data_IF_913218321969
#
_entry.id   IF_913218321969
#
_cell.length_a   1.000
_cell.length_b   1.000
_cell.length_c   1.000
_cell.angle_alpha   90.00
_cell.angle_beta   90.00
_cell.angle_gamma   90.00
#
_symmetry.space_group_name_H-M   'P 1'
#
loop_
_entity.id
_entity.type
_entity.pdbx_description
1 polymer ?
#
# COMPACT_ATOMS: atom_id res chain seq x y z
N UNK A 1 -8.51 43.98 67.67
CA UNK A 1 -7.34 43.81 67.00
C UNK A 1 -8.08 43.29 65.24
N UNK A 2 -7.14 44.62 64.36
CA UNK A 2 -7.96 44.29 62.82
C UNK A 2 -7.35 42.62 62.09
N UNK A 3 -8.19 42.03 61.66
CA UNK A 3 -7.78 41.69 60.09
C UNK A 3 -8.70 41.51 59.02
N UNK A 4 -9.27 42.34 58.10
CA UNK A 4 -10.24 42.16 57.17
C UNK A 4 -9.08 41.61 56.21
N UNK A 5 -10.03 40.75 55.83
CA UNK A 5 -9.02 39.81 54.53
C UNK A 5 -10.10 40.00 53.43
N UNK A 6 -9.54 41.05 52.14
CA UNK A 6 -10.18 40.95 50.89
C UNK A 6 -9.87 39.71 50.18
N UNK A 7 -11.15 39.58 49.35
CA UNK A 7 -10.56 38.47 48.37
C UNK A 7 -9.99 38.95 46.84
N UNK A 8 -9.51 38.93 46.20
CA UNK A 8 -9.21 39.20 44.73
C UNK A 8 -10.69 38.28 43.99
N UNK A 9 -11.21 39.09 43.09
CA UNK A 9 -11.95 38.70 41.78
C UNK A 9 -11.22 37.88 40.94
N UNK A 10 -11.21 36.71 40.44
CA UNK A 10 -10.49 36.11 39.31
C UNK A 10 -11.41 36.32 38.11
N UNK A 11 -10.73 37.15 37.74
CA UNK A 11 -11.56 37.33 36.28
C UNK A 11 -11.41 36.17 34.98
N UNK A 12 -12.21 35.23 34.64
CA UNK A 12 -12.15 34.23 33.92
C UNK A 12 -11.73 35.02 32.18
N UNK A 13 -10.86 35.23 31.87
CA UNK A 13 -10.31 35.52 30.50
C UNK A 13 -10.83 34.16 29.73
N UNK A 14 -11.79 34.11 28.59
CA UNK A 14 -12.02 33.28 27.94
C UNK A 14 -11.05 33.09 26.40
N UNK A 15 -10.06 32.47 26.43
CA UNK A 15 -9.50 32.06 25.58
C UNK A 15 -10.00 31.44 24.53
N UNK A 16 -10.81 32.24 23.14
CA UNK A 16 -11.52 31.55 22.42
C UNK A 16 -10.38 31.06 21.29
N UNK A 17 -10.30 29.85 21.59
CA UNK A 17 -9.08 28.88 20.22
C UNK A 17 -9.53 29.37 18.92
N UNK A 18 -8.99 29.46 18.48
CA UNK A 18 -8.73 29.77 16.63
C UNK A 18 -8.19 28.18 16.84
N UNK A 19 -8.96 27.75 16.28
CA UNK A 19 -8.96 26.66 14.86
C UNK A 19 -8.34 26.78 13.83
N UNK A 20 -7.49 27.31 13.21
CA UNK A 20 -6.97 27.42 11.99
C UNK A 20 -7.42 26.52 10.97
N UNK A 21 -8.54 26.49 10.13
CA UNK A 21 -9.01 26.07 9.10
C UNK A 21 -7.85 26.01 8.27
N UNK A 22 -6.94 24.81 7.66
CA UNK A 22 -6.20 24.89 6.41
C UNK A 22 -7.35 25.07 5.80
N UNK A 23 -6.61 26.59 4.45
CA UNK A 23 -7.56 26.00 3.32
C UNK A 23 -6.98 24.54 2.69
N UNK A 24 -8.58 24.12 2.14
CA UNK A 24 -8.65 23.45 1.11
C UNK A 24 -7.68 23.65 0.09
N UNK A 25 -7.12 22.37 -0.30
CA UNK A 25 -6.04 22.77 -1.39
C UNK A 25 -6.79 22.33 -2.77
N UNK A 26 -7.48 23.05 -3.84
CA UNK A 26 -8.22 22.39 -4.51
C UNK A 26 -7.67 21.58 -5.56
N UNK A 27 -6.14 21.66 -5.71
CA UNK A 27 -5.55 20.70 -7.08
C UNK A 27 -4.80 19.89 -5.93
N UNK A 28 -4.38 18.49 -6.31
CA UNK A 28 -3.22 17.59 -5.77
C UNK A 28 -2.10 17.53 -7.69
N UNK A 29 -1.24 17.08 -7.56
CA UNK A 29 -0.58 16.27 -7.84
C UNK A 29 -0.52 14.77 -7.88
N UNK A 30 -0.43 13.23 -8.50
CA UNK A 30 -0.16 12.29 -8.27
C UNK A 30 0.79 11.20 -9.69
N UNK A 31 0.96 10.71 -8.87
CA UNK A 31 1.88 9.47 -9.16
C UNK A 31 1.26 8.49 -9.57
N UNK A 32 1.09 7.84 -11.36
CA UNK A 32 0.90 6.77 -11.94
C UNK A 32 1.72 5.71 -11.98
N UNK A 33 1.78 4.21 -11.24
CA UNK A 33 2.29 3.51 -12.22
C UNK A 33 1.95 2.20 -12.90
N UNK A 34 2.49 1.71 -13.34
CA UNK A 34 1.59 0.83 -14.49
C UNK A 34 2.79 -0.05 -15.05
N UNK A 35 2.14 -1.21 -15.97
CA UNK A 35 3.09 -1.94 -16.49
C UNK A 35 3.09 -2.11 -17.95
N UNK A 36 4.72 -1.98 -18.56
CA UNK A 36 5.18 -1.82 -20.05
C UNK A 36 4.91 -2.43 -20.93
N UNK A 37 3.79 -3.79 -20.75
CA UNK A 37 3.85 -5.09 -22.08
C UNK A 37 3.08 -4.10 -22.75
N UNK A 38 2.08 -3.04 -22.94
CA UNK A 38 1.13 -2.27 -24.15
C UNK A 38 1.77 -1.37 -23.86
N UNK A 39 1.16 -0.17 -24.67
CA UNK A 39 1.64 1.47 -24.73
C UNK A 39 1.83 2.37 -23.78
N UNK A 40 1.98 2.09 -22.35
CA UNK A 40 2.28 2.41 -21.09
C UNK A 40 4.23 2.68 -21.17
N UNK A 41 4.45 3.80 -20.98
CA UNK A 41 5.99 4.27 -20.92
C UNK A 41 6.60 4.00 -19.83
N UNK A 42 5.59 3.57 -18.90
CA UNK A 42 6.24 3.70 -17.54
C UNK A 42 5.49 4.61 -16.34
N UNK A 43 6.10 5.87 -15.98
CA UNK A 43 5.66 6.16 -14.51
C UNK A 43 5.45 8.02 -15.21
N UNK A 44 3.82 7.85 -15.02
CA UNK A 44 3.60 9.31 -15.08
C UNK A 44 3.06 10.15 -13.99
N UNK A 45 3.02 11.22 -14.04
CA UNK A 45 2.76 12.62 -12.48
C UNK A 45 1.74 13.16 -13.58
N UNK A 46 0.52 13.11 -12.58
CA UNK A 46 -0.48 13.58 -13.48
C UNK A 46 -1.31 14.94 -12.52
N UNK A 47 -1.95 16.09 -12.88
CA UNK A 47 -2.84 16.97 -12.17
C UNK A 47 -4.02 16.36 -11.61
N UNK A 48 -4.52 16.47 -10.17
CA UNK A 48 -6.25 15.71 -9.97
C UNK A 48 -6.57 17.16 -9.25
N UNK A 49 -7.90 17.73 -9.95
CA UNK A 49 -8.77 18.84 -8.86
C UNK A 49 -9.45 18.13 -8.34
N UNK A 50 -9.20 18.65 -6.72
CA UNK A 50 -9.91 18.28 -5.28
C UNK A 50 -11.58 18.35 -5.31
N UNK A 51 -12.06 19.46 -6.49
CA UNK A 51 -13.24 19.78 -6.36
C UNK A 51 -13.76 18.88 -7.10
N UNK A 52 -14.27 18.72 -8.30
CA UNK A 52 -14.29 18.07 -9.55
C UNK A 52 -13.99 16.71 -9.32
N UNK A 53 -12.81 16.24 -8.86
CA UNK A 53 -12.99 14.71 -8.91
C UNK A 53 -11.68 14.28 -10.37
N UNK A 54 -11.28 15.35 -11.26
CA UNK A 54 -11.19 14.90 -12.62
C UNK A 54 -9.45 15.27 -12.78
N UNK A 55 -8.99 14.12 -13.13
CA UNK A 55 -7.58 14.01 -13.72
C UNK A 55 -7.57 14.76 -14.97
N UNK A 56 -6.12 15.41 -14.90
CA UNK A 56 -5.96 16.17 -16.40
C UNK A 56 -5.42 14.70 -17.27
N UNK A 57 -5.85 14.50 -18.09
CA UNK A 57 -5.10 13.15 -18.88
C UNK A 57 -3.96 13.52 -19.67
N UNK A 58 -3.50 14.85 -20.00
CA UNK A 58 -2.15 15.30 -20.39
C UNK A 58 -1.02 15.03 -19.38
N UNK A 59 -0.01 14.39 -19.38
CA UNK A 59 0.76 13.92 -17.71
C UNK A 59 1.40 15.63 -17.84
N UNK A 60 1.95 15.79 -16.37
CA UNK A 60 2.60 16.44 -16.11
C UNK A 60 4.43 16.76 -16.79
N UNK A 61 4.69 15.13 -16.32
CA UNK A 61 5.87 14.43 -16.66
C UNK A 61 5.68 13.03 -16.85
N UNK A 62 6.09 12.52 -18.15
CA UNK A 62 6.49 10.70 -18.38
C UNK A 62 8.13 10.65 -18.13
N UNK A 63 8.12 9.32 -17.08
CA UNK A 63 9.19 9.17 -16.92
C UNK A 63 8.99 7.36 -17.90
N UNK A 64 10.23 7.42 -18.26
CA UNK A 64 9.94 6.12 -19.22
C UNK A 64 11.17 4.86 -18.28
N UNK A 65 10.38 4.00 -18.02
CA UNK A 65 10.57 2.93 -17.16
C UNK A 65 9.44 2.02 -17.38
N UNK A 66 10.69 0.01 -17.31
CA UNK A 66 10.13 -1.01 -17.43
C UNK A 66 9.03 -1.12 -16.04
N UNK A 67 7.53 -1.23 -16.67
CA UNK A 67 6.79 -1.81 -15.49
C UNK A 67 6.89 -1.42 -14.05
N UNK A 68 7.35 0.12 -13.51
CA UNK A 68 6.68 0.71 -12.46
C UNK A 68 5.74 0.30 -11.80
N UNK A 69 5.43 -0.98 -11.17
CA UNK A 69 3.94 -1.13 -10.65
C UNK A 69 3.89 -0.67 -9.22
N UNK A 70 4.47 -0.73 -8.85
CA UNK A 70 4.56 0.23 -6.90
C UNK A 70 5.95 1.34 -6.79
N UNK A 71 4.92 2.41 -6.20
CA UNK A 71 5.37 3.44 -5.70
C UNK A 71 5.48 3.92 -4.17
N UNK A 72 6.63 4.14 -3.96
CA UNK A 72 7.07 3.78 -2.11
C UNK A 72 7.69 5.42 -1.88
N UNK A 73 6.99 6.59 -1.46
CA UNK A 73 7.30 7.75 -1.12
C UNK A 73 8.05 7.59 0.11
N UNK A 74 8.96 8.40 0.53
CA UNK A 74 9.68 9.10 1.52
C UNK A 74 8.48 9.58 2.63
N UNK A 75 8.76 9.54 3.79
CA UNK A 75 7.71 10.24 4.48
C UNK A 75 7.42 11.84 4.24
N UNK A 76 8.65 12.37 3.72
CA UNK A 76 8.99 13.88 3.48
C UNK A 76 9.02 14.22 2.31
N UNK A 77 8.32 13.18 0.92
CA UNK A 77 8.16 12.85 -0.39
C UNK A 77 9.09 13.74 -1.09
N UNK A 78 10.18 13.95 -0.28
CA UNK A 78 11.59 14.42 -1.38
C UNK A 78 12.13 12.71 -2.08
N UNK A 79 11.67 11.63 -1.81
CA UNK A 79 12.77 10.34 -2.79
C UNK A 79 10.98 9.61 -3.05
N UNK A 80 11.22 9.38 -3.88
CA UNK A 80 10.25 8.03 -4.62
C UNK A 80 11.19 7.04 -4.92
N UNK A 81 10.64 5.65 -4.74
CA UNK A 81 11.33 4.61 -4.77
C UNK A 81 10.50 3.49 -5.57
N UNK A 82 10.78 2.76 -6.56
CA UNK A 82 9.79 2.49 -7.92
C UNK A 82 10.38 0.72 -7.56
N UNK A 83 9.60 -0.08 -7.72
CA UNK A 83 9.89 -1.50 -8.36
C UNK A 83 9.73 -1.38 -9.68
N UNK A 84 10.37 -2.54 -10.32
CA UNK A 84 10.49 -2.64 -11.55
C UNK A 84 10.04 -4.01 -11.94
N UNK A 85 8.54 -4.76 -11.65
CA UNK A 85 8.49 -5.72 -11.53
C UNK A 85 8.51 -6.55 -13.07
N UNK A 86 9.72 -6.60 -13.13
CA UNK A 86 11.02 -7.40 -14.93
C UNK A 86 10.76 -9.00 -14.11
N UNK A 87 11.12 -9.79 -15.15
CA UNK A 87 11.42 -11.18 -14.69
C UNK A 87 11.74 -12.17 -15.37
N UNK A 88 12.00 -13.39 -15.56
CA UNK A 88 11.98 -14.02 -17.03
C UNK A 88 11.23 -14.52 -17.64
N UNK A 89 11.79 -14.14 -19.18
CA UNK A 89 10.40 -13.90 -20.45
C UNK A 89 9.89 -12.86 -20.57
N UNK A 90 10.56 -11.49 -19.73
CA UNK A 90 10.31 -10.34 -20.19
C UNK A 90 11.20 -9.80 -21.03
N UNK A 91 11.43 -8.39 -21.65
CA UNK A 91 12.36 -7.20 -22.74
C UNK A 91 13.46 -7.12 -21.39
N UNK A 92 13.15 -6.86 -20.07
CA UNK A 92 14.31 -6.42 -19.27
C UNK A 92 13.93 -8.16 -18.13
N UNK A 93 14.52 -8.67 -18.17
CA UNK A 93 14.83 -10.40 -17.43
C UNK A 93 15.01 -9.95 -16.05
N UNK A 94 15.40 -8.52 -15.53
CA UNK A 94 16.16 -8.39 -13.86
C UNK A 94 15.64 -7.84 -13.27
N UNK A 95 14.45 -8.43 -12.01
CA UNK A 95 13.47 -7.52 -11.44
C UNK A 95 14.82 -6.29 -10.37
N UNK A 96 14.34 -4.98 -10.31
CA UNK A 96 14.93 -3.96 -10.32
C UNK A 96 14.23 -2.86 -9.53
N UNK A 97 15.02 -2.15 -8.33
CA UNK A 97 14.42 -1.30 -7.88
C UNK A 97 15.06 0.13 -8.27
N UNK A 98 14.40 1.24 -9.00
CA UNK A 98 14.82 2.66 -9.11
C UNK A 98 14.44 3.44 -7.81
N UNK A 99 15.21 4.78 -7.75
CA UNK A 99 15.00 5.65 -7.05
C UNK A 99 15.15 7.00 -7.71
N UNK A 100 14.23 7.74 -7.12
CA UNK A 100 14.41 9.76 -7.95
C UNK A 100 14.28 9.90 -6.96
N UNK A 101 14.72 11.07 -7.15
CA UNK A 101 14.91 12.75 -5.89
C UNK A 101 13.37 13.18 -6.42
N UNK A 102 12.64 14.28 -5.66
CA UNK A 102 11.35 14.43 -6.32
C UNK A 102 11.99 16.40 -5.65
N UNK A 103 12.07 17.43 -6.73
CA UNK A 103 11.82 18.68 -6.39
C UNK A 103 10.81 19.22 -5.62
N UNK A 104 11.28 19.65 -4.56
CA UNK A 104 10.13 20.47 -3.74
C UNK A 104 9.12 21.37 -4.29
N UNK A 105 9.42 22.38 -5.45
CA UNK A 105 8.29 22.78 -5.64
C UNK A 105 7.84 22.77 -6.98
N UNK A 106 8.68 22.03 -7.69
CA UNK A 106 7.92 21.93 -9.28
C UNK A 106 7.18 20.45 -9.18
N UNK A 107 7.51 19.28 -8.32
CA UNK A 107 7.42 18.39 -8.22
C UNK A 107 8.33 17.57 -9.32
N UNK A 108 8.76 17.51 -9.77
CA UNK A 108 9.56 16.68 -11.08
C UNK A 108 10.11 15.83 -10.50
N UNK A 109 10.30 14.52 -11.37
CA UNK A 109 11.11 13.32 -10.79
C UNK A 109 12.64 13.54 -11.51
N UNK A 110 12.95 13.27 -10.65
CA UNK A 110 14.41 13.08 -11.29
C UNK A 110 15.21 11.66 -11.10
N UNK A 111 15.68 11.18 -11.63
CA UNK A 111 16.51 9.72 -11.48
C UNK A 111 17.75 9.89 -10.57
N UNK A 112 17.76 9.10 -9.60
CA UNK A 112 18.63 8.97 -8.34
C UNK A 112 19.77 8.12 -8.93
N UNK A 113 19.24 6.85 -9.15
CA UNK A 113 20.12 5.14 -9.39
C UNK A 113 18.96 4.09 -9.45
N UNK A 114 19.22 2.83 -9.84
CA UNK A 114 19.06 1.70 -10.13
C UNK A 114 19.36 0.57 -9.55
N UNK A 115 19.17 -0.27 -8.79
CA UNK A 115 19.81 -1.90 -8.66
C UNK A 115 18.95 -2.74 -8.62
N UNK A 116 19.67 -3.76 -8.81
CA UNK A 116 18.86 -5.02 -8.64
C UNK A 116 18.48 -5.37 -7.60
N UNK A 117 16.70 -5.75 -7.54
CA UNK A 117 16.26 -6.58 -6.51
C UNK A 117 17.13 -7.92 -5.81
N UNK A 118 17.53 -8.59 -6.69
CA UNK A 118 18.31 -9.72 -6.58
C UNK A 118 17.36 -10.91 -6.69
N UNK A 119 15.85 -10.92 -7.07
CA UNK A 119 14.82 -11.58 -7.34
C UNK A 119 13.58 -11.37 -8.54
N UNK A 120 12.51 -12.02 -8.57
CA UNK A 120 12.21 -12.04 -10.04
C UNK A 120 11.21 -11.35 -9.34
N UNK A 121 10.08 -10.38 -10.62
CA UNK A 121 9.42 -9.53 -10.37
C UNK A 121 9.05 -8.87 -8.64
N UNK A 122 10.17 -7.95 -8.63
CA UNK A 122 9.97 -6.92 -7.69
C UNK A 122 8.27 -6.40 -7.43
N UNK A 123 7.12 -6.44 -6.60
CA UNK A 123 5.53 -6.47 -6.67
C UNK A 123 5.62 -4.82 -5.87
N UNK A 124 5.94 -5.20 -5.10
CA UNK A 124 6.19 -4.27 -3.35
C UNK A 124 7.54 -3.81 -2.78
N UNK A 125 7.67 -2.64 -2.60
CA UNK A 125 8.25 -1.99 -1.36
C UNK A 125 7.54 -1.15 -0.55
N UNK A 126 8.29 -1.01 1.26
CA UNK A 126 8.39 -0.09 1.97
C UNK A 126 9.58 -0.01 2.40
N UNK A 127 9.48 1.47 3.46
CA UNK A 127 10.79 2.03 4.02
C UNK A 127 10.55 1.55 5.43
N UNK A 128 11.77 1.25 6.01
CA UNK A 128 11.68 1.39 7.72
C UNK A 128 11.66 2.66 8.17
N UNK A 129 10.95 2.46 9.13
CA UNK A 129 10.67 3.63 10.04
C UNK A 129 11.51 4.47 9.95
N UNK A 130 12.92 4.23 10.35
CA UNK A 130 14.13 5.12 10.10
C UNK A 130 14.25 5.73 8.82
N UNK A 131 13.83 5.17 7.70
CA UNK A 131 14.06 5.36 6.20
C UNK A 131 15.46 4.94 5.74
N UNK A 132 16.35 3.97 6.72
CA UNK A 132 17.21 3.47 6.59
C UNK A 132 17.36 2.65 5.20
N UNK A 133 16.46 1.56 5.98
CA UNK A 133 16.65 0.43 4.25
C UNK A 133 15.16 0.29 3.79
N UNK A 134 14.85 0.13 2.57
CA UNK A 134 13.86 -0.26 1.76
C UNK A 134 13.79 -1.73 1.50
N UNK A 135 12.45 -2.25 1.93
CA UNK A 135 12.08 -3.82 1.94
C UNK A 135 11.15 -4.23 0.89
N UNK A 136 11.46 -4.64 0.05
CA UNK A 136 11.02 -5.16 -1.65
C UNK A 136 10.75 -6.29 -1.35
N UNK A 137 9.69 -6.98 -2.23
CA UNK A 137 8.75 -8.00 -2.01
C UNK A 137 8.69 -8.59 -3.26
N UNK A 138 10.03 -9.85 -3.59
CA UNK A 138 10.48 -10.23 -5.10
C UNK A 138 9.07 -11.42 -5.11
N UNK A 139 8.14 -11.24 -6.02
CA UNK A 139 7.37 -11.86 -5.76
C UNK A 139 7.62 -13.54 -6.57
N UNK A 140 8.16 -13.66 -7.66
CA UNK A 140 8.66 -14.71 -8.34
C UNK A 140 7.62 -15.27 -8.81
N UNK A 141 7.29 -15.17 -10.49
CA UNK A 141 6.23 -16.06 -10.64
C UNK A 141 6.86 -17.59 -11.15
N UNK A 142 8.49 -17.69 -11.50
CA UNK A 142 8.75 -18.77 -11.43
C UNK A 142 9.14 -19.53 -10.06
N UNK A 143 8.74 -20.83 -10.15
CA UNK A 143 9.03 -21.91 -8.94
C UNK A 143 10.50 -21.85 -8.18
N UNK A 144 11.59 -21.56 -9.24
CA UNK A 144 12.97 -21.77 -9.26
C UNK A 144 13.58 -20.39 -9.29
N UNK A 145 14.02 -19.35 -8.85
CA UNK A 145 14.32 -19.53 -7.21
C UNK A 145 13.26 -19.26 -6.30
N UNK A 146 12.11 -18.89 -6.63
CA UNK A 146 10.37 -18.23 -6.31
C UNK A 146 11.05 -17.51 -5.07
N UNK A 147 9.94 -16.95 -5.03
CA UNK A 147 9.88 -15.21 -4.18
C UNK A 147 11.34 -14.86 -2.59
N UNK A 148 11.28 -13.84 -2.42
CA UNK A 148 11.86 -13.49 -1.24
C UNK A 148 12.00 -11.89 -1.21
N UNK A 149 11.94 -11.53 0.26
CA UNK A 149 12.23 -10.36 1.08
C UNK A 149 13.53 -9.84 0.51
N UNK A 150 13.84 -8.98 0.18
CA UNK A 150 15.14 -8.26 -0.23
C UNK A 150 15.24 -7.09 0.73
N UNK A 151 16.20 -6.39 1.11
CA UNK A 151 16.44 -5.42 2.11
C UNK A 151 17.82 -4.59 1.51
N UNK A 152 17.40 -3.59 0.78
CA UNK A 152 18.22 -2.56 0.07
C UNK A 152 18.81 -1.51 1.02
N UNK A 153 19.72 -0.82 1.53
CA UNK A 153 20.10 0.36 2.49
C UNK A 153 19.61 1.23 1.17
N UNK A 154 19.36 2.81 2.35
CA UNK A 154 18.86 3.88 1.78
C UNK A 154 19.97 4.76 2.53
N UNK A 155 20.58 5.54 1.31
CA UNK A 155 21.44 6.78 1.81
C UNK A 155 20.67 7.92 2.22
N UNK A 156 20.86 9.37 2.75
CA UNK A 156 20.37 9.59 3.38
C UNK A 156 20.12 10.94 1.91
N UNK A 157 20.73 10.80 0.62
CA UNK A 157 19.76 11.65 -0.85
C UNK A 157 18.79 10.69 -1.42
N UNK A 158 18.87 9.41 -0.98
CA UNK A 158 18.05 8.33 -1.33
C UNK A 158 18.22 7.59 -2.42
N UNK A 159 20.09 7.52 -2.37
CA UNK A 159 20.67 6.74 -3.28
C UNK A 159 20.18 5.03 -2.78
N UNK A 160 19.84 4.20 -3.53
CA UNK A 160 20.03 2.70 -3.24
C UNK A 160 21.32 2.13 -3.48
N UNK A 161 21.70 1.21 -2.11
CA UNK A 161 22.48 0.20 -2.62
C UNK A 161 22.06 -1.09 -2.93
N UNK A 162 22.89 -2.11 -3.30
CA UNK A 162 22.64 -3.64 -3.48
C UNK A 162 21.95 -4.18 -2.20
N UNK A 163 21.13 -4.80 -2.60
CA UNK A 163 20.42 -5.67 -1.42
C UNK A 163 21.60 -6.25 -0.50
N UNK A 164 21.72 -6.13 0.92
CA UNK A 164 22.22 -6.71 2.03
C UNK A 164 21.82 -8.21 2.66
N UNK A 165 20.16 -8.15 2.56
CA UNK A 165 19.72 -9.54 3.08
C UNK A 165 18.90 -9.73 1.67
N UNK A 166 18.76 -11.43 1.58
CA UNK A 166 17.82 -12.34 1.02
C UNK A 166 17.01 -13.00 2.23
N UNK A 167 15.54 -12.97 1.62
CA UNK A 167 15.01 -14.12 2.69
C UNK A 167 13.87 -14.98 2.01
N UNK A 168 14.19 -15.99 1.51
CA UNK A 168 13.14 -17.09 0.93
C UNK A 168 12.28 -17.59 1.92
N UNK A 169 10.71 -18.34 1.61
CA UNK A 169 10.01 -19.12 2.72
C UNK A 169 9.69 -20.46 1.99
N UNK A 170 9.57 -21.09 3.50
CA UNK A 170 9.09 -22.48 2.54
C UNK A 170 7.20 -22.30 3.10
N UNK A 171 7.25 -23.13 1.40
CA UNK A 171 6.06 -23.01 0.64
C UNK A 171 4.60 -23.66 1.06
N UNK A 172 3.71 -23.38 1.13
CA UNK A 172 2.78 -24.45 1.70
C UNK A 172 2.63 -25.32 1.18
N UNK A 173 2.88 -25.47 -0.20
CA UNK A 173 2.11 -26.68 -1.45
C UNK A 173 1.01 -26.94 -1.23
N UNK A 174 -0.05 -26.21 -0.88
CA UNK A 174 -1.46 -25.97 -1.06
C UNK A 174 -2.27 -26.35 -2.04
N UNK A 175 -1.80 -25.34 -2.99
CA UNK A 175 -2.01 -25.34 -4.71
C UNK A 175 -0.88 -25.27 -5.41
N UNK A 176 -0.92 -26.43 -6.61
CA UNK A 176 0.34 -26.60 -7.32
C UNK A 176 0.60 -25.94 -8.04
N UNK A 177 -0.40 -25.08 -8.27
CA UNK A 177 -0.32 -24.23 -9.55
C UNK A 177 0.42 -22.57 -8.98
N UNK A 178 0.06 -22.49 -8.09
CA UNK A 178 0.44 -20.88 -7.11
C UNK A 178 1.30 -20.78 -5.93
N UNK A 179 1.04 -21.95 -5.27
CA UNK A 179 2.07 -22.50 -4.06
C UNK A 179 2.97 -23.60 -3.90
N UNK A 180 3.83 -23.84 -5.12
CA UNK A 180 4.93 -24.96 -4.73
C UNK A 180 6.40 -24.00 -4.44
N UNK A 181 6.60 -22.47 -4.69
CA UNK A 181 7.42 -22.08 -3.88
C UNK A 181 6.85 -20.82 -3.08
N UNK A 182 8.10 -19.84 -2.44
CA UNK A 182 7.63 -18.91 -1.85
C UNK A 182 6.99 -17.68 -3.13
N UNK A 183 6.22 -16.66 -2.61
CA UNK A 183 5.65 -15.55 -3.65
C UNK A 183 5.44 -14.44 -2.43
N UNK A 184 6.54 -13.47 -1.91
CA UNK A 184 6.64 -12.74 -1.22
C UNK A 184 5.47 -11.74 -2.17
N UNK A 185 4.25 -11.09 -1.25
CA UNK A 185 3.77 -9.64 -2.13
C UNK A 185 3.57 -9.11 -1.38
N UNK A 186 3.87 -8.63 -0.07
CA UNK A 186 4.17 -7.32 0.73
C UNK A 186 4.73 -7.50 2.16
N UNK A 187 5.95 -6.51 2.16
CA UNK A 187 6.33 -5.67 3.65
C UNK A 187 5.97 -5.08 3.83
N UNK A 188 5.87 -5.30 5.38
CA UNK A 188 5.42 -3.88 5.92
C UNK A 188 6.18 -3.97 7.35
N UNK A 189 6.77 -2.20 7.93
CA UNK A 189 7.23 -2.47 9.15
C UNK A 189 5.95 -2.44 10.07
N UNK A 190 5.86 -2.33 10.90
CA UNK A 190 5.16 -2.07 12.72
C UNK A 190 5.00 -0.58 12.83
N UNK A 191 3.91 -0.28 13.42
CA UNK A 191 4.10 1.12 13.66
C UNK A 191 4.59 1.67 14.31
N UNK A 192 5.15 0.82 15.18
CA UNK A 192 6.76 0.97 16.13
C UNK A 192 7.62 0.87 15.50
N UNK A 193 8.09 0.43 14.26
CA UNK A 193 9.32 0.41 13.73
C UNK A 193 10.08 -0.94 13.97
N UNK A 194 9.73 -1.42 14.97
CA UNK A 194 10.59 -2.43 15.86
C UNK A 194 10.43 -3.93 15.17
N UNK A 195 8.98 -4.29 13.85
CA UNK A 195 8.84 -5.86 13.56
C UNK A 195 8.54 -5.10 12.04
N UNK A 196 8.75 -6.22 10.90
CA UNK A 196 8.59 -6.11 9.58
C UNK A 196 7.77 -7.39 9.15
N UNK A 197 6.45 -7.35 8.93
CA UNK A 197 5.97 -8.39 8.60
C UNK A 197 6.04 -8.60 6.49
N UNK A 198 6.16 -9.59 6.85
CA UNK A 198 6.12 -10.17 4.93
C UNK A 198 5.22 -11.33 4.72
N UNK A 199 4.01 -10.87 3.92
CA UNK A 199 2.86 -11.70 3.64
C UNK A 199 3.63 -12.24 2.01
N UNK A 200 3.34 -13.41 2.68
CA UNK A 200 3.88 -14.17 1.11
C UNK A 200 2.79 -15.66 1.09
N UNK A 201 2.23 -15.05 -0.52
CA UNK A 201 1.42 -15.90 -0.63
C UNK A 201 1.34 -17.73 -1.25
N UNK A 202 3.01 -17.67 -1.87
CA UNK A 202 3.15 -19.13 -2.21
C UNK A 202 3.20 -20.28 -0.16
N UNK A 203 3.38 -19.12 0.78
CA UNK A 203 3.34 -20.12 2.09
C UNK A 203 2.00 -20.26 3.04
N UNK A 204 1.28 -19.71 2.56
CA UNK A 204 0.09 -19.50 3.47
C UNK A 204 0.31 -18.46 4.90
N UNK A 205 1.41 -18.19 4.98
CA UNK A 205 1.84 -16.63 5.90
C UNK A 205 2.13 -15.42 5.94
N UNK A 206 2.09 -14.77 7.30
CA UNK A 206 2.93 -13.69 7.18
C UNK A 206 3.97 -13.95 8.39
N UNK A 207 5.24 -14.19 7.54
CA UNK A 207 6.55 -14.36 8.26
C UNK A 207 7.40 -12.68 8.74
N UNK A 208 7.63 -12.73 10.19
CA UNK A 208 7.38 -12.13 10.95
C UNK A 208 8.86 -11.91 11.87
N UNK A 209 9.73 -10.50 11.09
CA UNK A 209 11.01 -10.31 11.56
C UNK A 209 11.09 -9.27 12.74
N UNK A 210 12.00 -9.38 13.73
CA UNK A 210 12.68 -8.19 14.26
C UNK A 210 13.88 -7.31 13.36
N UNK A 211 13.46 -5.76 13.57
CA UNK A 211 14.09 -4.79 12.79
C UNK A 211 15.28 -4.39 13.37
N UNK A 212 16.47 -4.45 13.20
CA UNK A 212 17.61 -3.98 14.37
C UNK A 212 18.67 -3.63 13.74
N UNK A 213 18.58 -2.73 12.94
CA UNK A 213 19.92 -2.42 12.02
C UNK A 213 21.00 -1.91 12.57
N UNK A 214 20.81 -1.66 14.04
CA UNK A 214 22.47 -1.24 15.04
C UNK A 214 23.39 -2.23 15.00
N UNK A 215 22.80 -3.75 15.70
CA UNK A 215 23.24 -4.65 15.91
C UNK A 215 23.63 -5.07 14.44
N UNK A 216 22.72 -5.25 13.34
CA UNK A 216 22.77 -6.37 12.69
C UNK A 216 23.09 -5.66 11.29
N UNK A 217 24.04 -4.56 10.91
CA UNK A 217 23.80 -3.82 9.58
C UNK A 217 23.59 -4.65 8.61
N UNK A 218 24.42 -5.67 8.25
CA UNK A 218 24.64 -6.26 7.28
C UNK A 218 23.68 -7.37 7.05
N UNK A 219 22.55 -7.83 8.01
CA UNK A 219 21.16 -8.52 8.15
C UNK A 219 20.45 -7.94 9.20
N UNK A 220 19.80 -6.40 8.68
CA UNK A 220 19.44 -6.16 9.65
C UNK A 220 17.69 -6.90 10.11
N UNK A 221 17.58 -7.88 9.46
CA UNK A 221 16.32 -8.59 10.01
C UNK A 221 16.47 -10.06 10.73
N UNK A 222 16.15 -10.14 11.51
CA UNK A 222 15.92 -12.03 12.54
C UNK A 222 14.54 -11.81 12.59
N UNK A 223 14.41 -13.56 12.20
CA UNK A 223 13.25 -14.09 12.90
C UNK A 223 12.83 -13.45 14.04
N UNK A 224 11.31 -13.42 14.31
CA UNK A 224 10.77 -12.69 15.90
C UNK A 224 10.56 -13.98 15.98
N UNK A 225 10.10 -14.50 17.25
CA UNK A 225 9.10 -15.37 18.39
C UNK A 225 7.36 -14.83 18.56
N UNK A 226 6.99 -15.62 17.99
CA UNK A 226 6.72 -16.92 16.70
C UNK A 226 7.18 -15.99 15.81
N UNK A 227 8.44 -16.68 14.40
CA UNK A 227 8.97 -16.32 13.62
C UNK A 227 7.50 -16.33 12.33
N UNK A 228 6.50 -16.85 12.56
CA UNK A 228 5.29 -16.59 11.77
C UNK A 228 3.86 -16.53 11.71
N UNK A 229 2.92 -16.13 11.37
CA UNK A 229 1.51 -16.20 11.47
C UNK A 229 0.95 -17.10 10.79
N UNK A 230 0.31 -18.36 10.73
CA UNK A 230 -0.47 -19.58 9.64
C UNK A 230 -1.64 -19.07 9.94
N UNK A 231 -1.95 -18.89 8.29
CA UNK A 231 -3.52 -18.32 7.97
C UNK A 231 -4.19 -19.47 6.97
N UNK A 232 -5.25 -19.89 6.79
CA UNK A 232 -6.20 -20.69 6.16
C UNK A 232 -5.24 -21.42 4.66
N UNK A 233 -5.15 -22.71 4.94
CA UNK A 233 -4.21 -23.41 3.38
C UNK A 233 -4.86 -22.92 2.43
N UNK A 234 -4.31 -22.64 1.56
CA UNK A 234 -4.88 -22.22 0.05
C UNK A 234 -5.18 -20.86 -0.08
N UNK A 235 -5.33 -19.55 1.22
CA UNK A 235 -5.53 -18.42 1.31
C UNK A 235 -4.78 -17.31 0.81
N UNK A 236 -3.23 -17.74 0.75
CA UNK A 236 -2.35 -16.52 -0.30
C UNK A 236 -2.57 -15.63 0.45
N UNK A 237 -1.74 -15.03 1.54
CA UNK A 237 -1.87 -13.37 1.93
C UNK A 237 -1.14 -12.71 1.21
N UNK A 238 -1.69 -11.70 0.75
CA UNK A 238 -1.18 -10.68 0.00
C UNK A 238 -0.72 -9.13 0.43
N UNK A 239 -1.41 -8.17 0.69
CA UNK A 239 -1.43 -6.69 1.10
C UNK A 239 -1.76 -6.84 2.84
N UNK A 240 -0.86 -6.35 3.94
CA UNK A 240 -0.99 -5.89 4.80
C UNK A 240 -1.19 -4.71 5.15
N UNK A 241 -2.24 -3.90 6.20
CA UNK A 241 -2.61 -2.79 6.24
C UNK A 241 -2.41 -2.62 7.72
N UNK A 242 -1.71 -1.80 8.35
CA UNK A 242 -1.86 -1.44 9.99
C UNK A 242 -2.98 -0.31 10.06
N UNK A 243 -3.54 -0.66 11.10
CA UNK A 243 -4.46 0.61 11.67
C UNK A 243 -3.60 2.08 12.26
N UNK A 244 -4.15 3.40 11.88
CA UNK A 244 -3.82 4.35 12.56
C UNK A 244 -3.14 4.69 13.85
N UNK A 245 -3.66 3.90 14.52
CA UNK A 245 -3.51 3.95 16.34
C UNK A 245 -2.20 2.89 16.67
N UNK A 246 -2.11 1.85 14.96
CA UNK A 246 -1.13 0.99 15.47
C UNK A 246 -1.46 -0.62 15.99
N UNK A 247 -2.99 -0.55 16.59
CA UNK A 247 -3.47 -1.45 17.35
C UNK A 247 -3.80 -2.67 16.75
N UNK A 248 -4.41 -2.69 15.65
CA UNK A 248 -5.03 -3.68 14.69
C UNK A 248 -4.47 -3.74 13.10
N UNK A 249 -4.20 -4.70 12.44
CA UNK A 249 -4.28 -4.92 11.26
C UNK A 249 -5.30 -5.55 10.67
N UNK A 250 -5.10 -5.02 9.10
CA UNK A 250 -5.81 -6.09 7.96
C UNK A 250 -5.04 -6.57 6.67
N UNK A 251 -6.03 -7.82 6.40
CA UNK A 251 -4.65 -8.43 5.29
C UNK A 251 -6.04 -8.69 4.33
N UNK A 252 -5.44 -8.94 3.47
CA UNK A 252 -6.16 -9.47 1.75
C UNK A 252 -5.43 -10.62 1.83
N UNK A 253 -6.22 -11.73 1.22
CA UNK A 253 -6.02 -13.43 0.94
C UNK A 253 -6.33 -13.22 -0.34
N UNK A 254 -5.59 -13.02 -0.94
CA UNK A 254 -6.04 -13.51 -2.76
C UNK A 254 -6.83 -14.37 -2.97
N UNK A 255 -6.50 -15.80 -2.90
CA UNK A 255 -7.04 -16.65 -3.67
C UNK A 255 -7.79 -17.22 -2.99
N UNK A 256 -8.09 -16.95 -1.63
CA UNK A 256 -9.44 -17.46 -0.59
C UNK A 256 -10.65 -16.06 -0.52
N UNK A 257 -10.19 -15.04 -1.52
CA UNK A 257 -11.07 -13.61 -1.22
C UNK A 257 -11.77 -13.31 -0.44
N UNK A 258 -10.45 -13.58 0.89
CA UNK A 258 -11.14 -12.85 2.42
C UNK A 258 -10.12 -11.50 2.80
N UNK A 259 -10.59 -11.22 3.84
CA UNK A 259 -9.65 -10.35 5.09
C UNK A 259 -10.11 -10.45 6.27
N UNK A 260 -8.53 -10.89 6.46
CA UNK A 260 -8.35 -11.48 8.32
C UNK A 260 -8.36 -9.80 8.65
N UNK A 261 -8.86 -10.01 10.24
CA UNK A 261 -8.67 -8.94 10.69
C UNK A 261 -7.86 -9.21 11.86
N UNK A 262 -6.70 -8.50 12.54
CA UNK A 262 -5.55 -8.81 13.75
C UNK A 262 -6.07 -7.44 14.79
N UNK A 263 -5.80 -8.28 16.01
CA UNK A 263 -4.94 -7.20 17.13
C UNK A 263 -3.24 -7.22 17.07
N UNK A 264 -2.99 -6.20 17.04
CA UNK A 264 -1.12 -6.28 16.79
C UNK A 264 -0.90 -5.60 18.16
N UNK A 265 0.12 -6.70 19.08
CA UNK A 265 1.12 -6.26 19.81
C UNK A 265 1.72 -6.43 19.87
N UNK A 266 3.14 -6.12 19.93
CA UNK A 266 4.45 -5.75 20.03
C UNK A 266 5.57 -7.47 19.48
N UNK A 267 5.13 -7.21 18.07
CA UNK A 267 5.22 -8.28 16.98
C UNK A 267 4.25 -9.35 17.27
N UNK A 268 3.19 -9.41 17.51
CA UNK A 268 2.12 -10.42 17.54
C UNK A 268 0.88 -9.83 17.05
N UNK A 269 0.52 -10.40 15.82
CA UNK A 269 -0.83 -10.49 15.34
C UNK A 269 -1.72 -11.81 15.78
N UNK A 270 -2.75 -11.39 16.33
CA UNK A 270 -3.97 -12.25 16.62
C UNK A 270 -5.14 -12.01 16.36
N UNK A 271 -5.82 -12.87 15.00
CA UNK A 271 -6.80 -13.01 14.50
C UNK A 271 -7.90 -13.25 15.15
N UNK A 272 -8.49 -11.97 14.58
CA UNK A 272 -10.06 -12.24 15.18
C UNK A 272 -11.45 -12.31 14.26
N UNK A 273 -11.19 -11.38 13.22
CA UNK A 273 -12.25 -11.84 12.24
C UNK A 273 -11.66 -12.48 10.69
N UNK A 274 -12.34 -13.54 10.33
CA UNK A 274 -11.83 -13.44 8.64
C UNK A 274 -13.32 -12.88 8.11
N UNK A 275 -13.25 -12.64 6.71
CA UNK A 275 -14.49 -11.73 5.82
C UNK A 275 -14.38 -11.96 4.76
N UNK A 276 -15.33 -12.90 4.28
CA UNK A 276 -15.54 -13.39 2.41
C UNK A 276 -15.52 -12.15 2.21
N UNK A 277 -15.02 -11.79 0.37
CA UNK A 277 -15.12 -10.87 -0.27
C UNK A 277 -16.33 -11.07 -1.53
N UNK A 278 -16.46 -12.69 -1.50
CA UNK A 278 -16.67 -13.21 -2.59
C UNK A 278 -17.70 -14.84 -2.15
N UNK A 279 -18.11 -14.31 -0.82
CA UNK A 279 -18.96 -15.57 -0.56
C UNK A 279 -20.28 -15.95 -1.30
N UNK A 280 -20.19 -17.65 -2.04
CA UNK A 280 -20.97 -18.69 -2.77
C UNK A 280 -20.40 -18.18 -4.34
N UNK A 281 -19.20 -17.66 -4.12
CA UNK A 281 -18.89 -17.13 -5.39
C UNK A 281 -17.40 -18.89 -6.19
N UNK A 282 -17.53 -19.04 -7.25
CA UNK A 282 -16.62 -20.33 -7.63
C UNK A 282 -15.16 -19.36 -7.38
N UNK A 283 -14.39 -20.34 -7.40
CA UNK A 283 -12.69 -19.95 -6.89
C UNK A 283 -11.94 -19.19 -8.34
N UNK A 284 -12.52 -19.44 -9.15
CA UNK A 284 -12.13 -18.68 -10.17
C UNK A 284 -12.41 -16.73 -10.19
N UNK A 285 -13.47 -16.66 -9.78
CA UNK A 285 -13.90 -15.08 -9.20
C UNK A 285 -13.24 -14.72 -7.87
N UNK A 286 -12.49 -15.45 -7.63
CA UNK A 286 -12.07 -14.78 -5.85
C UNK A 286 -10.59 -14.47 -6.50
N UNK A 287 -9.99 -13.06 -6.13
CA UNK A 287 -8.90 -12.82 -6.47
C UNK A 287 -8.81 -10.93 -5.44
N UNK A 288 -8.97 -11.31 -4.42
CA UNK A 288 -8.60 -10.12 -3.12
C UNK A 288 -7.24 -9.85 -3.94
N UNK A 289 -7.04 -7.85 -3.86
CA UNK A 289 -6.42 -7.27 -4.34
C UNK A 289 -5.73 -6.59 -3.22
N UNK A 290 -5.93 -4.82 -3.36
CA UNK A 290 -5.61 -3.71 -2.70
C UNK A 290 -6.52 -3.75 -1.54
N UNK A 291 -5.89 -3.02 -0.30
CA UNK A 291 -6.69 -2.62 0.88
C UNK A 291 -6.11 -1.54 1.00
N UNK A 292 -7.31 -0.45 1.82
CA UNK A 292 -6.87 1.02 2.26
C UNK A 292 -7.94 1.58 2.83
N UNK A 293 -7.37 2.48 4.51
CA UNK A 293 -8.08 2.66 5.14
C UNK A 293 -9.02 4.32 4.66
N UNK A 294 -9.71 5.21 5.02
CA UNK A 294 -10.38 5.92 4.94
C UNK A 294 -9.05 7.04 6.27
N UNK A 295 -8.97 8.13 5.93
CA UNK A 295 -7.89 8.70 6.98
C UNK A 295 -8.66 9.37 8.41
N UNK A 296 -10.05 8.95 8.23
CA UNK A 296 -10.50 8.78 9.74
C UNK A 296 -10.55 7.59 10.46
N UNK A 297 -10.09 6.48 9.58
CA UNK A 297 -10.08 5.43 10.08
C UNK A 297 -11.57 4.63 10.38
N UNK A 298 -12.00 5.45 9.41
CA UNK A 298 -13.92 4.67 9.89
C UNK A 298 -14.13 3.56 9.12
N UNK A 299 -13.59 3.61 7.59
CA UNK A 299 -14.10 3.02 6.40
C UNK A 299 -12.54 2.01 6.11
N UNK A 300 -12.85 0.78 5.41
CA UNK A 300 -11.62 -0.05 4.77
C UNK A 300 -12.21 0.06 3.56
N UNK A 301 -11.38 -0.13 2.72
CA UNK A 301 -11.62 -0.98 1.30
C UNK A 301 -11.20 -1.60 0.69
N UNK A 302 -11.76 -2.06 -0.30
CA UNK A 302 -10.99 -3.76 -0.69
C UNK A 302 -11.81 -4.12 -2.36
N UNK A 303 -10.45 -4.04 -2.97
CA UNK A 303 -10.55 -4.44 -4.39
C UNK A 303 -10.58 -6.24 -4.42
N UNK A 304 -11.91 -6.30 -5.06
CA UNK A 304 -11.54 -7.87 -5.58
C UNK A 304 -11.53 -7.61 -7.22
N UNK A 305 -10.57 -9.08 -7.76
CA UNK A 305 -10.45 -8.92 -8.83
C UNK A 305 -11.06 -10.09 -9.53
N UNK A 306 -10.74 -10.57 -10.57
CA UNK A 306 -11.03 -12.12 -10.74
C UNK A 306 -12.71 -11.62 -11.83
N UNK A 307 -14.07 -12.33 -11.86
CA UNK A 307 -15.05 -11.88 -12.82
C UNK A 307 -15.75 -10.79 -12.05
N UNK A 308 -15.53 -10.63 -10.51
CA UNK A 308 -16.47 -9.77 -9.88
C UNK A 308 -16.48 -8.31 -9.83
N UNK A 309 -15.20 -8.17 -10.25
CA UNK A 309 -14.38 -6.94 -10.42
C UNK A 309 -14.91 -5.60 -9.65
N UNK A 310 -15.23 -5.71 -8.34
CA UNK A 310 -15.87 -4.76 -7.36
C UNK A 310 -14.65 -3.99 -6.36
N UNK A 311 -15.37 -3.11 -5.76
CA UNK A 311 -15.12 -2.54 -4.44
C UNK A 311 -15.64 -3.11 -3.80
N UNK A 312 -15.04 -3.75 -2.37
CA UNK A 312 -16.14 -3.23 -1.10
C UNK A 312 -15.54 -2.11 -0.38
N UNK A 313 -16.61 -1.96 0.55
CA UNK A 313 -16.75 -0.91 1.32
C UNK A 313 -17.08 -1.38 3.09
N UNK A 314 -16.49 -1.52 4.08
CA UNK A 314 -16.48 -1.95 5.07
C UNK A 314 -16.40 -0.66 6.18
N UNK A 315 -17.27 -0.91 6.91
CA UNK A 315 -16.96 0.32 8.24
C UNK A 315 -16.27 -0.76 9.38
N UNK A 316 -15.81 -0.01 9.83
CA UNK A 316 -14.68 -0.24 10.79
C UNK A 316 -15.35 0.04 12.07
N UNK A 317 -15.32 -1.22 13.12
CA UNK A 317 -15.68 -1.07 14.59
C UNK A 317 -14.49 -0.24 15.12
N UNK A 318 -14.79 1.04 15.93
CA UNK A 318 -13.64 1.88 16.46
C UNK A 318 -13.46 0.89 17.58
N UNK A 319 -13.80 0.28 18.45
CA UNK A 319 -13.40 -0.47 19.53
C UNK A 319 -12.45 -1.87 19.12
N UNK A 320 -12.87 -2.83 18.17
CA UNK A 320 -11.88 -4.10 17.87
C UNK A 320 -11.66 -3.77 16.52
N UNK A 321 -11.96 -2.90 15.71
CA UNK A 321 -11.73 -2.95 14.36
C UNK A 321 -11.79 -4.26 13.24
N UNK A 322 -12.76 -4.67 14.02
CA UNK A 322 -13.89 -5.66 13.13
C UNK A 322 -14.38 -4.94 11.79
N UNK A 323 -15.17 -5.65 10.98
CA UNK A 323 -14.69 -5.09 9.40
C UNK A 323 -16.63 -5.39 9.20
N UNK A 324 -17.95 -5.11 9.46
CA UNK A 324 -18.87 -4.45 8.59
C UNK A 324 -19.14 -4.55 7.19
N UNK A 325 -19.14 -5.41 6.08
CA UNK A 325 -19.58 -4.60 5.37
C UNK A 325 -21.03 -4.06 4.75
N UNK A 326 -20.85 -2.22 4.10
CA UNK A 326 -21.33 -2.00 3.79
C UNK A 326 -21.81 -1.38 2.57
N UNK A 327 -20.89 -1.91 1.35
CA UNK A 327 -21.22 -1.90 -0.12
C UNK A 327 -20.61 -2.62 -0.76
N UNK A 328 -21.15 -3.15 -1.83
CA UNK A 328 -20.36 -3.92 -2.71
C UNK A 328 -20.55 -2.99 -4.31
N UNK A 329 -19.68 -2.46 -4.61
CA UNK A 329 -19.22 -1.43 -5.67
C UNK A 329 -18.96 -1.40 -7.13
N UNK A 330 -19.47 -1.94 -8.36
CA UNK A 330 -18.54 -2.25 -9.45
C UNK A 330 -17.29 -1.30 -9.92
N UNK A 331 -16.37 -1.45 -10.32
CA UNK A 331 -14.98 -0.75 -10.36
C UNK A 331 -15.42 -0.38 -12.02
N UNK A 332 -16.18 -0.68 -12.52
CA UNK A 332 -16.67 0.05 -14.28
C UNK A 332 -15.59 -0.65 -15.46
N UNK A 333 -14.93 -1.54 -15.13
CA UNK A 333 -13.74 -1.92 -15.49
C UNK A 333 -13.08 -3.54 -15.68
N UNK A 334 -12.04 -3.90 -15.69
CA UNK A 334 -11.03 -5.18 -15.01
C UNK A 334 -10.18 -5.01 -14.72
N UNK A 335 -9.87 -5.76 -13.19
CA UNK A 335 -8.46 -6.14 -12.78
C UNK A 335 -8.57 -4.92 -12.28
N UNK A 336 -9.16 -4.39 -10.75
CA UNK A 336 -9.04 -3.66 -9.99
C UNK A 336 -7.37 -3.78 -9.29
N UNK A 337 -6.52 -3.25 -9.62
CA UNK A 337 -5.03 -3.98 -9.39
C UNK A 337 -4.76 -2.78 -8.16
N UNK A 338 -5.00 -1.61 -8.33
CA UNK A 338 -4.82 -0.48 -6.94
C UNK A 338 -5.65 0.63 -6.86
N UNK A 339 -5.77 0.89 -5.83
CA UNK A 339 -6.96 2.29 -5.61
C UNK A 339 -6.53 3.09 -4.75
N UNK A 340 -6.51 4.76 -5.02
CA UNK A 340 -6.71 5.50 -3.83
C UNK A 340 -7.25 6.17 -3.50
N UNK A 341 -7.55 6.79 -2.39
CA UNK A 341 -8.56 8.17 -1.79
C UNK A 341 -8.30 9.02 -1.96
N UNK A 342 -8.52 10.02 -2.39
CA UNK A 342 -7.86 11.27 -2.42
C UNK A 342 -7.70 12.27 -1.42
N UNK A 343 -6.78 13.17 -1.27
CA UNK A 343 -6.43 13.69 0.21
C UNK A 343 -7.62 14.39 0.90
N UNK A 344 -8.36 14.97 -0.22
CA UNK A 344 -10.02 15.40 0.58
C UNK A 344 -10.81 14.60 1.23
N UNK A 345 -10.66 13.13 0.58
CA UNK A 345 -11.49 11.57 1.31
C UNK A 345 -12.78 12.14 0.57
N UNK A 346 -13.10 13.07 -0.71
CA UNK A 346 -14.26 13.16 -1.42
C UNK A 346 -13.87 12.00 -2.20
N UNK A 347 -13.26 11.53 -3.00
CA UNK A 347 -13.20 10.55 -4.01
C UNK A 347 -12.73 9.25 -4.10
N UNK A 348 -12.52 8.45 -5.08
CA UNK A 348 -11.57 7.56 -4.83
C UNK A 348 -11.18 6.62 -6.82
N UNK A 349 -9.81 6.61 -6.95
CA UNK A 349 -9.39 6.66 -8.28
C UNK A 349 -9.18 5.24 -8.24
N UNK A 350 -9.58 4.47 -8.78
CA UNK A 350 -9.02 2.89 -9.34
C UNK A 350 -8.48 2.66 -10.78
N UNK A 351 -7.38 1.73 -10.52
CA UNK A 351 -6.52 1.41 -11.55
C UNK A 351 -7.10 -0.06 -12.01
N UNK A 352 -8.22 0.40 -13.09
CA UNK A 352 -8.42 -1.03 -13.62
C UNK A 352 -7.23 -1.75 -14.69
N UNK A 353 -6.36 -2.19 -14.84
CA UNK A 353 -5.31 -2.62 -14.90
C UNK A 353 -5.34 -3.60 -16.45
N UNK A 354 -6.96 -4.30 -16.85
CA UNK A 354 -6.93 -4.77 -17.86
C UNK A 354 -7.71 -4.44 -18.69
N UNK A 355 -8.09 -3.64 -18.40
CA UNK A 355 -9.47 -2.32 -19.09
C UNK A 355 -9.13 -1.50 -19.42
N UNK A 356 -7.40 -0.84 -19.20
CA UNK A 356 -6.70 0.37 -19.66
C UNK A 356 -7.19 1.29 -19.39
N UNK A 357 -7.78 1.69 -18.17
CA UNK A 357 -8.43 2.97 -17.75
C UNK A 357 -8.01 3.45 -16.15
N UNK A 358 -8.55 4.61 -15.52
CA UNK A 358 -8.62 5.40 -14.34
C UNK A 358 -9.93 5.65 -14.45
N UNK A 359 -10.47 5.07 -13.01
CA UNK A 359 -12.12 5.28 -12.86
C UNK A 359 -12.18 5.92 -12.00
N UNK A 360 -12.47 7.34 -11.21
CA UNK A 360 -12.53 8.00 -10.55
C UNK A 360 -14.30 8.16 -9.83
N UNK A 361 -14.58 7.97 -8.71
CA UNK A 361 -15.70 7.99 -7.74
C UNK A 361 -15.73 8.78 -6.87
N UNK A 362 -17.44 9.02 -6.80
CA UNK A 362 -17.33 10.22 -5.42
C UNK A 362 -17.26 9.00 -4.44
N UNK A 363 -16.97 9.39 -2.98
CA UNK A 363 -16.83 8.95 -1.81
C UNK A 363 -17.31 10.32 -1.09
N UNK A 364 -18.84 9.37 -0.17
CA UNK A 364 -19.20 10.19 1.19
C UNK A 364 -18.48 10.24 2.09
N UNK A 365 -17.68 11.13 2.72
CA UNK A 365 -16.48 10.50 3.90
C UNK A 365 -17.71 10.03 5.14
N UNK A 366 -18.51 10.56 5.36
CA UNK A 366 -19.49 10.66 6.44
C UNK A 366 -19.85 9.08 6.70
N UNK A 367 -20.44 8.13 5.41
CA UNK A 367 -20.81 7.24 5.52
C UNK A 367 -20.06 6.02 4.69
N UNK A 368 -18.67 6.52 4.23
CA UNK A 368 -17.77 5.62 3.66
C UNK A 368 -18.32 5.22 2.32
N UNK A 369 -19.72 5.60 1.27
CA UNK A 369 -20.55 4.71 0.36
C UNK A 369 -19.52 5.46 -0.55
N UNK A 370 -19.28 4.56 -1.89
CA UNK A 370 -18.73 5.15 -3.25
C UNK A 370 -19.98 5.54 -4.09
N UNK A 371 -19.98 6.80 -4.82
CA UNK A 371 -21.04 6.88 -5.55
C UNK A 371 -20.77 6.90 -6.86
N UNK A 372 -21.28 8.14 -7.56
CA UNK A 372 -21.09 8.42 -8.96
C UNK A 372 -19.43 8.04 -9.22
N UNK A 373 -20.01 8.13 -11.09
CA UNK A 373 -18.64 8.07 -11.49
C UNK A 373 -18.71 9.53 -12.36
N UNK A 374 -17.14 9.77 -11.81
CA UNK A 374 -17.05 11.69 -11.94
C UNK A 374 -16.26 11.25 -13.43
N UNK A 375 -15.30 10.36 -13.67
CA UNK A 375 -14.46 10.27 -15.04
C UNK A 375 -13.92 8.61 -14.69
N UNK A 376 -13.82 8.67 -15.97
CA UNK A 376 -13.48 7.42 -16.69
C UNK A 376 -11.94 8.33 -17.58
N UNK A 377 -10.66 7.63 -17.47
CA UNK A 377 -9.79 8.24 -17.81
C UNK A 377 -8.88 6.99 -18.88
N UNK A 378 -9.05 7.08 -19.83
CA UNK A 378 -8.46 6.02 -20.66
C UNK A 378 -6.71 6.12 -20.57
N UNK A 379 -5.85 5.02 -19.28
CA UNK A 379 -4.71 4.67 -19.18
C UNK A 379 -4.31 3.69 -19.36
N UNK A 380 -2.99 3.07 -19.70
CA UNK A 380 -2.46 1.73 -19.96
C UNK A 380 -1.98 1.35 -19.40
N UNK A 381 -2.70 -0.06 -18.51
CA UNK A 381 -2.48 -0.78 -17.36
C UNK A 381 -1.98 -0.14 -16.16
N UNK A 382 -2.75 0.21 -15.20
CA UNK A 382 -2.06 1.43 -14.29
C UNK A 382 -2.23 0.10 -13.04
N UNK A 383 -1.25 0.43 -12.22
CA UNK A 383 -0.87 -0.67 -11.07
C UNK A 383 -0.98 -0.12 -9.58
N UNK A 384 -0.12 1.07 -9.89
CA UNK A 384 -0.36 2.18 -8.67
C UNK A 384 -0.93 3.38 -8.59
N UNK A 385 -1.49 4.29 -7.61
CA UNK A 385 -1.66 5.74 -7.64
C UNK A 385 -1.48 5.84 -6.11
N UNK A 386 -0.62 7.13 -6.49
CA UNK A 386 0.06 8.02 -4.77
C UNK A 386 0.32 9.28 -5.40
N UNK A 387 -0.80 9.67 -4.23
CA UNK A 387 -0.93 11.29 -4.20
C UNK A 387 0.60 12.56 -3.41
N UNK A 388 0.61 13.37 -4.46
CA UNK A 388 2.02 14.42 -3.45
C UNK A 388 1.38 15.36 -2.22
N UNK A 389 0.95 14.62 -1.62
CA UNK A 389 0.40 15.85 -0.64
C UNK A 389 1.18 17.20 -0.02
N UNK A 390 2.85 17.15 -0.78
CA UNK A 390 3.39 18.81 -0.11
C UNK A 390 3.27 19.45 -1.55
N UNK A 391 2.71 21.03 -0.99
CA UNK A 391 2.60 21.94 -1.81
C UNK A 391 3.90 23.00 -1.42
#
# INVERSE_FOLDING_TARGET
MKMRNFWPLLMAGSLAALSAQAAAVDSYELLVGSYTQGQSQGLYRLQFDSRTGQLDGKPLQVVKSANPSWLTLSRDQRQLFVVNENGPGQADPVGRVSSFAIEPKSLQLSPINQVQSLGNEPTHSSLSADGRYLFVSNYSVAQDPGGSLAVLPVAADGKLAPPVQLSSHPSSRVNPERQMSAHVHSTVSSPDGQYVFSSDLGADKIFVYRYDPKANPEQPLTAATPASVQLPPGSGPRHLLFSSDGKHAWLTMEMSAQVAVFVYQAGKLVQRQIVELAAGQPMEQKAAGALHASADGKFLYVSNRGTANQLLVFAIDPATSELKEIQRRSVEGDHPREFSLDPSGKFLLIGNQKSNQIVVLERDANTGLLGKTVQKLPFDAPSDIRFLLRQ
#
